data_IF_408623795511
#
_entry.id   IF_408623795511
#
_cell.length_a   1.000
_cell.length_b   1.000
_cell.length_c   1.000
_cell.angle_alpha   90.00
_cell.angle_beta   90.00
_cell.angle_gamma   90.00
#
_symmetry.space_group_name_H-M   'P 1'
#
loop_
_entity.id
_entity.type
_entity.pdbx_description
1 polymer ?
#
# COMPACT_ATOMS: atom_id res chain seq x y z
N UNK A 1 9.44 -9.59 -18.46
CA UNK A 1 8.65 -11.22 -17.76
C UNK A 1 7.41 -11.25 -17.97
N UNK A 2 7.10 -12.84 -17.38
CA UNK A 2 6.00 -13.38 -17.18
C UNK A 2 5.47 -12.79 -15.87
N UNK A 3 3.93 -12.97 -15.49
CA UNK A 3 3.83 -13.30 -14.36
C UNK A 3 4.10 -14.25 -13.32
N UNK A 4 4.15 -15.28 -13.64
CA UNK A 4 5.14 -16.04 -12.50
C UNK A 4 6.61 -15.59 -12.18
N UNK A 5 7.23 -14.92 -13.04
CA UNK A 5 8.21 -14.74 -12.93
C UNK A 5 8.65 -13.65 -11.99
N UNK A 6 7.82 -12.38 -12.37
CA UNK A 6 7.43 -11.47 -11.30
C UNK A 6 7.10 -11.71 -9.84
N UNK A 7 6.23 -12.84 -10.05
CA UNK A 7 5.49 -13.04 -8.44
C UNK A 7 7.29 -13.62 -8.08
N UNK A 8 7.71 -14.71 -8.96
CA UNK A 8 8.87 -15.00 -8.16
C UNK A 8 9.79 -14.33 -7.40
N UNK A 9 9.77 -13.02 -8.21
CA UNK A 9 10.80 -12.29 -7.60
C UNK A 9 10.40 -11.29 -6.62
N UNK A 10 8.51 -11.25 -6.34
CA UNK A 10 8.27 -10.68 -5.23
C UNK A 10 8.79 -11.70 -3.81
N UNK A 11 8.46 -12.81 -4.36
CA UNK A 11 8.82 -14.22 -3.18
C UNK A 11 10.09 -14.01 -2.70
N UNK A 12 10.97 -13.82 -3.70
CA UNK A 12 12.85 -13.40 -3.07
C UNK A 12 12.89 -12.30 -2.37
N UNK A 13 12.41 -11.19 -2.84
CA UNK A 13 12.74 -9.97 -2.15
C UNK A 13 12.05 -10.00 -1.02
N UNK A 14 11.06 -10.73 -0.06
CA UNK A 14 10.56 -11.21 1.04
C UNK A 14 11.70 -12.34 1.40
N UNK A 15 11.77 -13.26 0.74
CA UNK A 15 12.32 -13.60 1.30
C UNK A 15 14.18 -13.58 2.08
N UNK A 16 14.81 -12.73 1.18
CA UNK A 16 16.08 -11.78 1.32
C UNK A 16 15.64 -10.69 2.09
N UNK A 17 14.60 -10.13 2.40
CA UNK A 17 14.26 -8.71 3.40
C UNK A 17 14.52 -9.77 4.94
N UNK A 18 13.55 -10.96 5.17
CA UNK A 18 13.85 -11.72 6.35
C UNK A 18 15.10 -11.90 7.04
N UNK A 19 16.24 -12.46 5.82
CA UNK A 19 17.49 -12.72 6.05
C UNK A 19 18.07 -11.43 7.06
N UNK A 20 17.74 -10.13 5.83
CA UNK A 20 17.93 -8.70 6.49
C UNK A 20 17.90 -8.00 7.50
N UNK A 21 16.62 -9.03 8.40
CA UNK A 21 16.08 -8.30 9.28
C UNK A 21 14.39 -7.42 9.61
N UNK A 22 13.90 -7.66 8.14
CA UNK A 22 12.95 -6.60 8.01
C UNK A 22 11.92 -8.00 7.72
N UNK A 23 10.55 -7.50 7.44
CA UNK A 23 9.21 -8.62 7.84
C UNK A 23 9.25 -9.30 6.29
N UNK A 24 8.23 -10.27 6.21
CA UNK A 24 8.46 -11.53 4.92
C UNK A 24 7.41 -11.01 3.85
N UNK A 25 7.50 -9.48 3.50
CA UNK A 25 7.09 -9.21 2.50
C UNK A 25 7.65 -8.30 1.48
N UNK A 26 7.69 -8.78 0.08
CA UNK A 26 8.21 -8.60 -0.63
C UNK A 26 7.12 -7.91 -2.06
N UNK A 27 7.39 -6.97 -3.01
CA UNK A 27 6.36 -6.34 -3.78
C UNK A 27 7.58 -5.75 -5.16
N UNK A 28 6.66 -6.21 -6.03
CA UNK A 28 7.16 -5.40 -7.52
C UNK A 28 5.72 -5.35 -8.42
N UNK A 29 6.33 -3.72 -8.78
CA UNK A 29 5.37 -3.29 -9.64
C UNK A 29 6.23 -3.10 -10.86
N UNK A 30 5.03 -3.95 -11.91
CA UNK A 30 5.28 -3.62 -13.78
C UNK A 30 4.67 -3.10 -14.65
N UNK A 31 4.98 -3.20 -15.55
CA UNK A 31 4.44 -2.43 -16.64
C UNK A 31 5.14 -3.11 -18.26
N UNK A 32 3.98 -3.70 -18.46
CA UNK A 32 4.67 -4.69 -19.64
C UNK A 32 5.40 -5.71 -20.12
N UNK A 33 5.46 -6.22 -18.36
CA UNK A 33 6.36 -7.29 -18.03
C UNK A 33 7.40 -6.27 -17.83
N UNK A 34 7.74 -5.65 -17.71
CA UNK A 34 8.90 -4.90 -16.82
C UNK A 34 8.89 -4.22 -15.94
N UNK A 35 9.90 -4.91 -14.87
CA UNK A 35 9.47 -4.21 -13.33
C UNK A 35 10.22 -2.61 -13.54
N UNK A 36 9.06 -1.90 -13.19
CA UNK A 36 9.39 -0.36 -12.87
C UNK A 36 10.22 -0.34 -11.38
N UNK A 37 9.32 -0.55 -10.31
CA UNK A 37 9.72 -0.57 -8.87
C UNK A 37 9.96 -1.64 -8.19
N UNK A 38 10.40 -2.10 -6.89
CA UNK A 38 10.24 -3.02 -6.24
C UNK A 38 10.44 -2.40 -4.94
N UNK A 39 9.55 -2.83 -3.70
CA UNK A 39 9.76 -2.78 -2.52
C UNK A 39 9.76 -3.61 -1.47
N UNK A 40 10.17 -3.71 -0.09
CA UNK A 40 10.14 -4.97 0.73
C UNK A 40 9.76 -4.07 2.41
N UNK A 41 9.29 -4.32 2.97
CA UNK A 41 8.81 -4.18 4.57
C UNK A 41 10.48 -4.01 5.35
N UNK A 42 10.03 -2.47 5.60
CA UNK A 42 10.94 -1.48 6.69
C UNK A 42 10.64 -0.85 7.61
N UNK A 43 9.36 -1.77 8.27
CA UNK A 43 8.86 -0.93 9.24
C UNK A 43 10.15 -0.53 10.12
N UNK A 44 10.87 -1.62 11.27
CA UNK A 44 10.99 -1.66 12.09
C UNK A 44 12.39 -1.09 11.91
N UNK A 45 13.08 -1.20 10.80
CA UNK A 45 14.33 -0.34 9.99
C UNK A 45 13.91 0.91 10.01
N UNK A 46 13.06 1.65 9.13
CA UNK A 46 12.96 2.99 9.23
C UNK A 46 12.35 3.60 10.01
N UNK A 47 12.10 2.70 11.22
CA UNK A 47 10.65 3.65 11.83
C UNK A 47 9.77 3.84 11.20
N UNK A 48 8.92 3.90 10.43
CA UNK A 48 8.00 4.03 9.84
C UNK A 48 7.05 3.05 9.65
N UNK A 49 5.90 2.99 10.72
CA UNK A 49 4.64 1.66 9.90
C UNK A 49 3.86 1.67 9.06
N UNK A 50 4.22 2.85 8.32
CA UNK A 50 3.46 2.39 6.76
C UNK A 50 4.63 1.92 5.59
N UNK A 51 6.10 1.54 5.89
CA UNK A 51 6.69 1.23 5.11
C UNK A 51 6.23 -0.25 5.09
N UNK A 52 5.39 -0.69 4.32
CA UNK A 52 5.19 -2.09 3.77
C UNK A 52 5.82 -2.02 2.72
N UNK A 53 5.55 -3.06 2.06
CA UNK A 53 6.21 -4.14 0.55
C UNK A 53 5.39 -2.92 -0.75
N UNK A 54 4.40 -3.07 -0.46
CA UNK A 54 3.48 -2.43 -1.23
C UNK A 54 3.52 -0.99 -1.75
N UNK A 55 3.38 -0.36 -0.37
CA UNK A 55 3.51 1.06 0.10
C UNK A 55 4.80 1.52 -0.74
N UNK A 56 6.10 0.96 -0.23
CA UNK A 56 7.18 0.97 -0.40
C UNK A 56 7.56 1.03 -2.16
N UNK A 57 7.02 0.21 -2.97
CA UNK A 57 7.38 -0.35 -3.94
C UNK A 57 6.16 0.53 -4.89
N UNK A 58 4.91 1.51 -4.34
CA UNK A 58 4.52 2.71 -4.97
C UNK A 58 4.94 3.58 -4.95
N UNK A 59 5.80 4.49 -3.97
CA UNK A 59 6.74 5.31 -3.67
C UNK A 59 7.77 5.16 -4.29
N UNK A 60 8.25 4.17 -4.62
CA UNK A 60 9.99 4.07 -5.50
C UNK A 60 9.12 3.96 -6.92
N UNK A 61 8.08 3.49 -7.26
CA UNK A 61 7.31 3.43 -8.85
C UNK A 61 6.93 4.98 -9.41
N UNK A 62 6.34 5.83 -8.64
CA UNK A 62 5.77 7.10 -8.94
C UNK A 62 6.99 8.13 -8.73
N UNK A 63 7.96 7.57 -7.89
CA UNK A 63 9.14 8.74 -8.02
C UNK A 63 10.07 8.50 -9.27
N UNK A 64 10.27 7.14 -9.57
CA UNK A 64 10.52 6.78 -10.99
C UNK A 64 10.28 7.13 -12.35
N UNK A 65 8.71 7.50 -11.88
CA UNK A 65 7.82 7.82 -13.43
C UNK A 65 7.94 9.16 -13.69
N UNK A 66 7.86 9.80 -12.23
CA UNK A 66 7.96 11.29 -11.94
C UNK A 66 6.38 11.19 -12.56
N UNK A 67 5.40 11.10 -11.37
CA UNK A 67 4.01 10.54 -11.35
C UNK A 67 3.43 10.18 -10.15
N UNK A 68 2.48 10.63 -9.65
CA UNK A 68 1.70 10.58 -8.60
C UNK A 68 0.60 8.97 -9.03
N UNK A 69 0.28 8.91 -10.34
CA UNK A 69 -0.63 7.86 -11.09
C UNK A 69 0.55 6.78 -11.64
N UNK A 70 0.16 5.25 -11.27
CA UNK A 70 0.33 4.36 -12.15
C UNK A 70 0.05 3.56 -12.84
N UNK A 71 -0.91 4.07 -13.49
CA UNK A 71 -1.85 3.85 -14.65
C UNK A 71 -1.35 2.83 -15.77
N UNK A 72 -2.11 1.22 -15.84
CA UNK A 72 -1.42 0.41 -16.29
C UNK A 72 -0.62 -0.87 -15.91
N UNK A 73 0.24 0.05 -14.55
CA UNK A 73 0.94 -1.03 -13.40
C UNK A 73 0.24 -2.25 -13.44
N UNK A 74 1.01 -3.25 -13.08
CA UNK A 74 0.75 -4.08 -12.55
C UNK A 74 1.04 -4.53 -11.18
N UNK A 75 0.78 -4.90 -9.89
CA UNK A 75 1.72 -5.59 -8.49
C UNK A 75 1.03 -6.46 -8.70
N UNK A 76 2.58 -7.09 -8.06
CA UNK A 76 2.71 -8.67 -7.81
C UNK A 76 3.20 -8.58 -6.08
N UNK A 77 2.44 -8.89 -4.86
CA UNK A 77 2.62 -8.59 -3.54
C UNK A 77 2.90 -10.15 -3.34
N UNK A 78 4.33 -10.45 -2.14
CA UNK A 78 4.28 -11.81 -1.81
C UNK A 78 3.24 -12.07 -1.08
N UNK A 79 2.48 -11.38 -0.82
CA UNK A 79 1.14 -11.39 0.36
C UNK A 79 -0.21 -10.81 0.35
N UNK A 80 -0.81 -10.98 0.27
CA UNK A 80 -2.50 -10.42 -0.36
C UNK A 80 -2.14 -8.93 0.68
N UNK A 81 -2.37 -7.72 0.23
CA UNK A 81 -2.34 -6.59 0.51
C UNK A 81 -3.34 -6.38 2.13
N UNK A 82 -3.02 -5.92 2.81
CA UNK A 82 -3.51 -5.42 4.02
C UNK A 82 -4.29 -4.14 3.91
N UNK A 83 -4.98 -3.44 4.53
CA UNK A 83 -5.88 -2.76 4.21
C UNK A 83 -5.57 -1.24 3.88
N UNK A 84 -4.52 -0.69 4.47
CA UNK A 84 -3.68 0.51 4.59
C UNK A 84 -2.82 -0.06 2.68
N UNK A 85 -2.04 -1.04 2.64
CA UNK A 85 -1.82 -0.91 1.08
C UNK A 85 -2.91 -1.25 0.14
N UNK A 86 -4.11 -2.36 0.52
CA UNK A 86 -5.05 -2.22 -1.06
C UNK A 86 -5.22 -0.81 -1.00
N UNK A 87 -5.79 -0.10 0.40
CA UNK A 87 -5.94 1.45 -0.22
C UNK A 87 -5.09 2.61 -0.85
N UNK A 88 -3.68 2.47 -0.59
CA UNK A 88 -2.52 2.88 -1.17
C UNK A 88 -2.81 2.44 -2.96
N UNK A 89 -2.88 1.32 -3.15
CA UNK A 89 -2.99 0.66 -4.35
C UNK A 89 -4.09 1.08 -5.28
N UNK A 90 -5.28 1.26 -4.90
CA UNK A 90 -6.58 2.04 -5.29
C UNK A 90 -6.10 3.61 -5.43
N UNK A 91 -5.62 4.49 -4.61
CA UNK A 91 -4.96 5.52 -4.86
C UNK A 91 -3.66 6.01 -6.27
N UNK A 92 -3.01 4.95 -6.43
CA UNK A 92 -2.16 4.66 -7.50
C UNK A 92 -2.69 4.30 -8.35
N UNK A 93 -3.98 3.92 -9.23
CA UNK A 93 -4.59 3.74 -10.10
C UNK A 93 -3.95 2.45 -10.93
N UNK A 94 -3.39 1.47 -10.22
CA UNK A 94 -3.03 0.26 -10.50
C UNK A 94 -3.86 -0.42 -11.22
N UNK A 95 -3.62 -1.14 -12.49
CA UNK A 95 -5.03 -2.24 -13.14
C UNK A 95 -5.17 -3.28 -12.70
N UNK A 96 -4.20 -4.13 -11.74
CA UNK A 96 -4.49 -5.58 -11.33
C UNK A 96 -3.17 -5.75 -10.07
N UNK A 97 -3.77 -6.65 -9.45
CA UNK A 97 -2.90 -7.09 -7.73
C UNK A 97 -3.09 -8.11 -7.96
N UNK A 98 -1.84 -8.80 -8.24
CA UNK A 98 -1.57 -10.33 -8.10
C UNK A 98 -0.96 -10.60 -6.64
N UNK A 99 -1.34 -11.55 -5.90
CA UNK A 99 -0.89 -11.68 -4.59
C UNK A 99 -0.64 -13.26 -4.34
N UNK A 100 1.06 -13.65 -3.64
CA UNK A 100 0.82 -15.36 -3.38
C UNK A 100 0.33 -16.21 -2.18
N UNK A 101 0.84 -15.41 -0.92
CA UNK A 101 0.51 -15.86 0.36
C UNK A 101 -0.98 -14.68 0.87
N UNK A 102 -1.78 -15.15 1.55
CA UNK A 102 -3.07 -14.87 1.90
C UNK A 102 -3.27 -13.84 3.17
N UNK A 103 -4.18 -13.30 3.88
CA UNK A 103 -4.12 -13.09 5.14
C UNK A 103 -3.71 -13.92 6.13
N UNK A 104 -4.33 -15.15 5.71
CA UNK A 104 -4.80 -15.97 6.77
C UNK A 104 -3.47 -16.91 6.76
N UNK A 105 -2.22 -16.54 6.04
CA UNK A 105 -1.15 -17.28 6.05
C UNK A 105 -0.48 -15.77 6.75
N UNK A 106 -0.93 -15.09 6.51
CA UNK A 106 0.29 -13.50 7.58
C UNK A 106 -0.66 -14.09 9.06
N UNK A 107 -1.46 -14.12 9.37
CA UNK A 107 -2.30 -14.25 10.63
C UNK A 107 -1.50 -15.15 11.21
N UNK A 108 -1.42 -16.67 10.21
CA UNK A 108 -0.78 -17.64 10.94
C UNK A 108 0.50 -17.80 11.71
N UNK A 109 1.30 -16.55 10.95
CA UNK A 109 2.49 -16.06 11.68
C UNK A 109 2.71 -14.63 12.51
N UNK A 110 1.66 -13.92 13.21
CA UNK A 110 1.43 -12.80 13.99
C UNK A 110 1.42 -11.75 13.37
N UNK A 111 0.76 -11.70 12.02
CA UNK A 111 0.71 -10.65 11.00
C UNK A 111 -0.99 -10.32 10.72
N UNK A 112 -1.70 -10.03 12.22
CA UNK A 112 -2.85 -10.14 11.78
C UNK A 112 -3.49 -9.02 11.63
N UNK A 113 -4.13 -8.80 10.00
CA UNK A 113 -4.96 -7.47 9.45
C UNK A 113 -6.10 -7.54 9.85
N UNK A 114 -6.98 -8.78 10.47
CA UNK A 114 -8.39 -8.29 10.90
C UNK A 114 -8.51 -7.74 11.51
N UNK A 115 -7.81 -7.74 12.92
CA UNK A 115 -8.29 -6.46 13.66
C UNK A 115 -8.39 -5.17 12.84
N UNK A 116 -7.62 -4.47 11.77
CA UNK A 116 -8.13 -3.77 11.06
C UNK A 116 -9.06 -3.62 9.77
N UNK A 117 -9.21 -4.60 9.70
CA UNK A 117 -10.88 -4.85 8.33
C UNK A 117 -12.05 -4.77 9.96
N UNK A 118 -11.93 -5.34 10.94
CA UNK A 118 -13.00 -5.01 11.86
C UNK A 118 -13.29 -3.55 12.24
N UNK A 119 -12.03 -2.89 12.40
CA UNK A 119 -12.42 -1.59 12.86
C UNK A 119 -13.12 -0.58 11.77
N UNK A 120 -12.83 -0.88 10.27
CA UNK A 120 -13.68 -0.52 8.90
C UNK A 120 -15.02 -0.55 9.29
N UNK A 121 -15.54 -1.78 9.48
CA UNK A 121 -17.01 -1.92 9.36
C UNK A 121 -17.67 -1.32 10.53
N UNK A 122 -16.76 -1.01 11.60
CA UNK A 122 -17.34 -0.37 12.98
C UNK A 122 -18.00 0.98 12.44
N UNK A 123 -18.56 1.65 12.86
CA UNK A 123 -19.29 3.01 13.29
C UNK A 123 -18.48 3.85 13.60
N UNK A 124 -18.04 5.24 13.84
CA UNK A 124 -16.94 6.01 14.17
C UNK A 124 -16.35 5.79 15.39
N UNK A 125 -17.73 5.71 16.44
CA UNK A 125 -18.00 6.02 18.07
C UNK A 125 -17.51 4.60 18.34
N UNK A 126 -17.49 3.30 17.73
CA UNK A 126 -17.52 2.07 17.96
C UNK A 126 -16.18 1.38 17.84
N UNK A 127 -15.50 2.45 17.02
CA UNK A 127 -13.80 2.03 16.60
C UNK A 127 -13.17 2.40 17.89
N UNK A 128 -11.56 1.63 18.28
CA UNK A 128 -11.30 1.09 18.89
C UNK A 128 -10.49 2.04 19.32
N UNK A 129 -9.91 2.78 18.81
CA UNK A 129 -9.37 4.38 17.92
C UNK A 129 -10.40 5.43 18.13
N UNK A 130 -10.62 6.37 19.54
CA UNK A 130 -11.88 7.16 19.80
C UNK A 130 -11.22 8.32 18.70
N UNK A 131 -12.66 8.29 17.57
CA UNK A 131 -12.59 9.59 16.92
C UNK A 131 -13.34 10.32 16.82
N UNK A 132 -13.51 11.91 17.29
CA UNK A 132 -14.09 12.97 17.81
C UNK A 132 -13.96 14.17 16.67
N UNK A 133 -15.12 14.46 16.23
CA UNK A 133 -14.82 15.42 15.17
C UNK A 133 -14.98 16.99 15.88
N UNK A 134 -14.13 17.96 15.61
CA UNK A 134 -13.59 19.01 15.93
C UNK A 134 -13.82 20.44 15.04
N UNK A 135 -14.00 21.66 15.12
CA UNK A 135 -14.27 22.94 14.39
C UNK A 135 -14.07 22.77 12.95
N UNK A 136 -15.29 21.92 13.05
CA UNK A 136 -15.81 21.59 11.41
C UNK A 136 -16.05 22.75 10.74
N UNK A 137 -16.76 23.88 10.90
CA UNK A 137 -16.98 25.24 10.54
C UNK A 137 -15.85 25.66 9.88
N UNK A 138 -14.73 25.59 11.12
CA UNK A 138 -13.22 26.03 10.34
C UNK A 138 -12.53 25.24 9.28
N UNK A 139 -12.79 24.30 9.33
CA UNK A 139 -12.15 23.30 8.47
C UNK A 139 -12.69 23.15 7.33
N UNK A 140 -13.85 23.40 6.89
CA UNK A 140 -14.44 23.87 5.48
C UNK A 140 -13.96 24.62 4.82
N UNK A 141 -13.58 25.66 5.21
CA UNK A 141 -12.72 26.65 4.28
C UNK A 141 -11.49 26.22 3.50
N UNK A 142 -10.81 25.22 3.75
CA UNK A 142 -9.98 24.56 2.73
C UNK A 142 -10.28 23.99 1.73
N UNK A 143 -11.53 22.95 1.86
CA UNK A 143 -12.49 22.66 0.91
C UNK A 143 -13.00 23.59 0.02
N UNK A 144 -13.53 24.81 0.60
CA UNK A 144 -13.98 25.69 -0.66
C UNK A 144 -12.63 26.55 -1.32
N UNK A 145 -11.42 26.43 -1.01
CA UNK A 145 -10.45 26.81 -1.38
C UNK A 145 -10.71 25.56 -2.20
N UNK A 146 -10.10 24.50 -1.87
CA UNK A 146 -10.02 23.48 -3.21
C UNK A 146 -11.25 23.56 -4.41
N UNK A 147 -12.36 23.78 -4.03
CA UNK A 147 -13.82 23.58 -4.82
C UNK A 147 -13.06 24.85 -5.61
N UNK A 148 -12.73 26.08 -5.23
CA UNK A 148 -12.77 27.47 -5.75
C UNK A 148 -11.32 27.28 -6.89
N UNK A 149 -10.71 26.52 -6.29
CA UNK A 149 -9.20 26.96 -7.24
C UNK A 149 -9.21 26.57 -8.30
N UNK A 150 -9.16 26.92 -9.36
CA UNK A 150 -9.17 26.61 -10.87
C UNK A 150 -7.90 26.10 -11.47
N UNK A 151 -6.88 25.57 -11.03
CA UNK A 151 -5.51 24.95 -11.40
C UNK A 151 -4.90 24.16 -10.63
N UNK A 152 -5.94 23.53 -10.14
CA UNK A 152 -5.93 22.19 -8.90
C UNK A 152 -5.54 21.33 -9.93
N UNK A 153 -5.03 19.82 -9.53
CA UNK A 153 -4.76 19.04 -9.96
C UNK A 153 -5.39 17.77 -8.86
N UNK A 154 -6.21 17.32 -9.75
CA UNK A 154 -7.40 16.05 -8.65
C UNK A 154 -6.60 14.87 -8.77
N UNK A 155 -6.43 14.01 -8.26
CA UNK A 155 -5.89 13.36 -7.48
C UNK A 155 -6.59 11.85 -6.70
#
# INVERSE_FOLDING_TARGET
MTHQELMRQAIRLSEENVQNGGGPFGAVIAKDGEVIATGVNRVTANNDPTAHAEVSAIRAACQKVENFKLDGCVVYSSCEPCPMCLSALYWAGVSKIYYANTKDDAKAINFDDSFIYEQLSLERNARSIASEQMLHDEAQKAFEMWRDKEDKTEY
#
